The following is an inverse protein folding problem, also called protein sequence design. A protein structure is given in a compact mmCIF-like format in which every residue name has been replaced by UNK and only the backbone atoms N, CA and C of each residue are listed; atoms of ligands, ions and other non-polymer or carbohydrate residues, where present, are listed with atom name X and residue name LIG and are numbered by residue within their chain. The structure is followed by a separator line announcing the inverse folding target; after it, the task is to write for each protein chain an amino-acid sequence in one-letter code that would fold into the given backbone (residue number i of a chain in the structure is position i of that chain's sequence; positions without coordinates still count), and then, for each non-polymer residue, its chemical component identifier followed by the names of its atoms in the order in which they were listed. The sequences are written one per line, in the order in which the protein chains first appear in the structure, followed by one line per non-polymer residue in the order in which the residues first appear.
data_IF_262292130673
#
_entry.id   IF_262292130673
#
_cell.length_a   1.000
_cell.length_b   1.000
_cell.length_c   1.000
_cell.angle_alpha   90.00
_cell.angle_beta   90.00
_cell.angle_gamma   90.00
#
_symmetry.space_group_name_H-M   'P 1'
#
loop_
_entity.id
_entity.type
_entity.pdbx_description
1 polymer ?
#
# COMPACT_ATOMS: atom_id res chain seq x y z
N UNK A 1 3.41 17.97 12.78
CA UNK A 1 4.03 17.90 11.29
C UNK A 1 3.31 17.13 10.18
N UNK A 2 2.91 17.62 9.09
CA UNK A 2 2.27 17.11 8.18
C UNK A 2 3.14 15.81 7.38
N UNK A 3 2.98 14.32 8.26
CA UNK A 3 3.51 13.44 7.46
C UNK A 3 2.81 13.23 5.94
N UNK A 4 2.60 13.96 5.25
CA UNK A 4 2.02 13.20 3.78
C UNK A 4 1.61 11.98 3.32
N UNK A 5 2.23 11.18 4.18
CA UNK A 5 2.19 9.28 3.86
C UNK A 5 2.74 9.00 5.40
N UNK A 6 1.35 8.29 5.60
CA UNK A 6 1.31 7.02 6.88
C UNK A 6 1.97 6.07 6.98
N UNK A 7 3.22 5.64 7.09
CA UNK A 7 4.29 4.70 6.86
C UNK A 7 3.12 3.60 7.56
N UNK A 8 2.30 3.64 8.56
CA UNK A 8 2.09 2.31 9.36
C UNK A 8 0.56 2.51 8.64
N UNK A 9 -0.16 3.20 7.75
CA UNK A 9 -1.50 2.96 7.08
C UNK A 9 -0.99 2.41 5.92
N UNK A 10 0.25 2.47 5.44
CA UNK A 10 0.82 1.67 3.42
C UNK A 10 1.10 0.51 4.41
N UNK A 11 1.28 -0.22 5.32
CA UNK A 11 1.55 -1.79 5.88
C UNK A 11 0.47 -2.05 6.22
N UNK A 12 -0.65 -1.21 6.98
CA UNK A 12 -1.97 -1.71 7.20
C UNK A 12 -2.43 -2.53 5.53
N UNK A 13 -2.45 -1.08 4.81
CA UNK A 13 -2.64 -1.67 3.32
C UNK A 13 -2.28 -3.14 2.58
N UNK A 14 -0.74 -3.00 3.09
CA UNK A 14 -0.11 -3.85 2.31
C UNK A 14 -0.60 -5.01 3.21
N UNK A 15 -0.99 -5.23 4.17
CA UNK A 15 -1.22 -6.82 5.17
C UNK A 15 -2.26 -6.64 4.60
N UNK A 16 -3.87 -5.80 5.14
CA UNK A 16 -4.70 -6.16 4.21
C UNK A 16 -4.61 -6.45 2.54
N UNK A 17 -3.96 -6.27 1.73
CA UNK A 17 -4.06 -6.36 -0.15
C UNK A 17 -3.59 -8.29 0.15
N UNK A 18 -2.49 -8.29 1.01
CA UNK A 18 -2.10 -9.90 1.21
C UNK A 18 -2.64 -10.48 1.82
N UNK A 19 -4.21 -10.56 2.64
CA UNK A 19 -5.06 -11.28 3.00
C UNK A 19 -6.59 -11.20 2.36
N UNK A 20 -6.62 -10.32 1.12
CA UNK A 20 -8.04 -10.09 0.92
C UNK A 20 -7.33 -10.07 -1.07
N UNK A 21 -6.06 -9.60 -1.45
CA UNK A 21 -6.12 -9.67 -2.92
C UNK A 21 -5.53 -11.00 -3.39
N UNK A 22 -5.59 -11.09 -4.45
CA UNK A 22 -5.52 -11.84 -5.42
C UNK A 22 -3.70 -12.28 -5.48
N UNK A 23 -3.00 -13.20 -5.01
CA UNK A 23 -1.43 -13.96 -4.79
C UNK A 23 -1.01 -14.21 -5.99
N UNK A 24 -0.04 -13.11 -6.58
CA UNK A 24 0.56 -13.20 -8.17
C UNK A 24 1.61 -14.06 -7.71
N UNK A 25 2.78 -13.97 -9.25
CA UNK A 25 3.88 -14.92 -9.21
C UNK A 25 4.97 -14.12 -8.35
N UNK A 26 4.53 -12.84 -8.14
CA UNK A 26 6.00 -11.21 -7.51
C UNK A 26 5.03 -10.81 -6.16
N UNK A 27 4.18 -11.31 -5.49
CA UNK A 27 3.33 -10.54 -4.82
C UNK A 27 1.78 -10.83 -4.88
N UNK A 28 1.10 -9.60 -4.55
CA UNK A 28 -0.44 -9.54 -4.36
C UNK A 28 -0.99 -8.43 -5.32
N UNK A 29 -1.82 -8.59 -5.78
CA UNK A 29 -2.71 -7.76 -6.44
C UNK A 29 -3.75 -7.57 -5.95
N UNK A 30 -4.66 -5.96 -5.57
CA UNK A 30 -5.84 -5.82 -5.59
C UNK A 30 -6.38 -4.96 -6.43
N UNK A 31 -7.62 -5.33 -6.79
CA UNK A 31 -7.71 -3.85 -8.10
C UNK A 31 -6.67 -3.16 -8.72
N UNK A 32 -6.22 -2.02 -9.17
CA UNK A 32 -4.92 -1.54 -10.07
C UNK A 32 -3.75 -1.20 -9.07
N UNK A 33 -3.64 -1.92 -7.84
CA UNK A 33 -2.52 -1.78 -7.19
C UNK A 33 -2.04 -3.20 -6.83
N UNK A 34 -0.53 -3.38 -7.06
CA UNK A 34 0.38 -4.52 -7.04
C UNK A 34 1.15 -4.44 -5.80
N UNK A 35 1.30 -5.04 -5.00
CA UNK A 35 2.00 -4.76 -3.55
C UNK A 35 2.85 -6.27 -3.70
N UNK A 36 4.33 -5.86 -3.36
CA UNK A 36 5.08 -7.11 -3.54
C UNK A 36 6.67 -6.70 -2.24
N UNK A 37 6.91 -7.77 -2.02
CA UNK A 37 7.85 -7.64 -0.85
C UNK A 37 9.20 -8.23 -1.79
N UNK A 38 10.56 -7.83 -1.20
CA UNK A 38 11.83 -8.08 -1.08
C UNK A 38 12.15 -9.28 -0.64
N UNK A 39 12.93 -9.96 -1.40
CA UNK A 39 13.71 -11.33 -0.60
C UNK A 39 13.13 -11.64 0.89
N UNK A 40 14.08 -11.18 1.25
CA UNK A 40 14.37 -10.36 2.88
C UNK A 40 13.13 -10.16 3.77
N UNK A 41 12.24 -9.00 3.02
CA UNK A 41 10.56 -9.10 3.53
C UNK A 41 10.50 -7.48 4.17
N UNK A 42 11.96 -7.00 4.12
CA UNK A 42 12.12 -5.29 4.64
C UNK A 42 11.92 -4.23 3.69
N UNK A 43 11.61 -4.40 2.64
CA UNK A 43 11.47 -3.64 1.62
C UNK A 43 10.25 -4.31 0.76
N UNK A 44 9.34 -2.78 1.00
CA UNK A 44 8.01 -3.24 0.39
C UNK A 44 8.12 -2.25 -1.40
N UNK A 45 7.27 -2.94 -2.09
CA UNK A 45 7.38 -2.29 -3.01
C UNK A 45 5.72 -2.18 -3.57
N UNK A 46 5.01 -0.93 -3.83
CA UNK A 46 3.69 -0.66 -4.50
C UNK A 46 3.62 0.06 -5.76
N UNK A 47 2.87 -0.86 -6.94
CA UNK A 47 3.01 -0.47 -7.91
C UNK A 47 1.34 -0.50 -8.65
N UNK A 48 1.54 1.50 -8.95
CA UNK A 48 0.08 1.34 -9.77
C UNK A 48 0.05 2.53 -10.55
N UNK A 49 -1.19 2.59 -11.46
CA UNK A 49 -1.02 3.76 -12.48
C UNK A 49 0.71 4.41 -13.26
N UNK A 50 1.51 3.97 -13.16
CA UNK A 50 3.06 4.04 -13.41
C UNK A 50 3.92 4.86 -12.49
N UNK A 51 3.22 4.97 -11.09
CA UNK A 51 3.76 5.12 -10.23
C UNK A 51 4.73 4.07 -9.45
N UNK A 52 5.84 3.76 -8.91
CA UNK A 52 6.02 3.07 -7.89
C UNK A 52 6.69 3.70 -6.56
N UNK A 53 5.90 3.29 -5.25
CA UNK A 53 6.76 3.43 -4.05
C UNK A 53 7.11 2.73 -3.63
N UNK A 54 8.39 2.50 -3.47
CA UNK A 54 9.49 1.87 -2.29
C UNK A 54 9.07 2.34 -1.12
N UNK A 55 9.33 1.46 0.06
CA UNK A 55 9.32 1.78 1.44
C UNK A 55 10.55 0.38 1.89
N UNK A 56 11.50 1.32 2.18
CA UNK A 56 12.36 0.36 2.41
C UNK A 56 12.85 0.50 4.44
N UNK A 57 13.70 -0.12 5.24
CA UNK A 57 13.46 0.10 6.48
C UNK A 57 14.10 1.55 6.77
N UNK A 58 13.60 1.85 8.15
CA UNK A 58 13.82 3.22 9.08
C UNK A 58 12.67 4.45 8.12
N UNK A 59 11.58 4.03 7.83
CA UNK A 59 10.29 4.95 7.65
C UNK A 59 10.76 5.75 6.41
N UNK A 60 11.90 4.98 5.27
CA UNK A 60 12.56 5.80 4.36
C UNK A 60 11.18 5.21 3.45
N UNK A 61 11.13 6.03 2.25
CA UNK A 61 10.00 5.71 1.21
C UNK A 61 10.81 6.69 0.24
N UNK A 62 10.69 5.85 -1.51
CA UNK A 62 11.38 6.38 -2.63
C UNK A 62 10.19 6.72 -3.23
N UNK A 63 9.73 7.82 -4.51
CA UNK A 63 8.55 7.58 -5.29
C UNK A 63 9.40 7.53 -6.55
N UNK A 64 8.96 6.66 -7.42
CA UNK A 64 9.46 6.14 -8.69
C UNK A 64 8.00 7.21 -9.73
N UNK A 65 8.02 8.08 -10.40
CA UNK A 65 7.23 8.28 -11.14
C UNK A 65 7.68 9.78 -12.21
N UNK A 66 7.27 9.60 -13.42
CA UNK A 66 7.47 9.95 -14.42
C UNK A 66 6.72 11.36 -14.48
N UNK A 67 5.54 11.43 -14.14
CA UNK A 67 4.44 12.59 -13.76
C UNK A 67 3.72 13.22 -12.45
N UNK A 68 3.55 14.07 -12.04
CA UNK A 68 2.80 14.53 -10.76
C UNK A 68 1.14 14.07 -10.76
N UNK A 69 0.66 13.58 -12.54
CA UNK A 69 -0.73 13.29 -12.46
C UNK A 69 -0.86 11.95 -11.96
N UNK A 70 -0.15 11.07 -12.50
CA UNK A 70 0.74 9.45 -11.91
C UNK A 70 0.52 9.60 -10.47
N UNK A 71 1.23 10.25 -9.95
CA UNK A 71 1.56 10.36 -8.26
C UNK A 71 -0.21 10.77 -7.79
N UNK A 72 -0.57 11.58 -7.99
CA UNK A 72 -1.68 11.98 -7.68
C UNK A 72 -2.79 11.20 -8.05
N UNK A 73 -2.94 10.32 -8.98
CA UNK A 73 -4.02 8.99 -9.22
C UNK A 73 -3.47 8.15 -8.07
N UNK A 74 -2.25 7.75 -7.97
CA UNK A 74 -1.78 6.70 -7.13
C UNK A 74 -2.50 7.15 -5.82
N UNK A 75 -1.92 8.23 -5.21
CA UNK A 75 -2.59 8.52 -4.05
C UNK A 75 -3.88 8.53 -3.69
N UNK A 76 -4.76 9.17 -4.92
CA UNK A 76 -5.96 8.54 -4.72
C UNK A 76 -7.14 7.09 -4.54
N UNK A 77 -5.81 6.28 -4.95
CA UNK A 77 -5.84 5.05 -5.48
C UNK A 77 -5.69 4.35 -3.65
N UNK A 78 -4.40 4.62 -3.24
CA UNK A 78 -3.70 4.41 -1.98
C UNK A 78 -4.70 5.29 -0.95
N UNK A 79 -5.27 6.51 -0.62
CA UNK A 79 -6.11 6.71 0.46
C UNK A 79 -7.79 6.40 -0.22
N UNK A 80 -8.36 5.40 -0.80
CA UNK A 80 -9.26 4.44 -1.29
C UNK A 80 -9.16 3.37 -0.70
N UNK A 81 -7.48 2.49 -0.44
CA UNK A 81 -7.52 1.62 0.15
C UNK A 81 -7.19 1.68 2.08
N UNK A 82 -6.86 2.82 2.33
CA UNK A 82 -6.75 3.20 3.67
C UNK A 82 -8.21 3.25 4.05
N UNK A 83 -8.52 4.10 3.59
CA UNK A 83 -10.20 4.09 4.23
C UNK A 83 -10.90 2.83 4.26
N UNK A 84 -10.68 2.14 3.25
CA UNK A 84 -11.43 0.86 3.02
C UNK A 84 -10.89 -0.33 4.18
N UNK A 85 -9.68 -0.30 4.64
CA UNK A 85 -8.85 -1.28 5.64
C UNK A 85 -9.45 -0.52 6.67
N UNK A 86 -9.55 1.14 7.34
CA UNK A 86 -10.18 1.43 8.24
C UNK A 86 -11.04 1.64 8.89
N UNK A 87 -12.28 1.33 7.35
CA UNK A 87 -13.61 0.65 7.40
C UNK A 87 -13.62 -1.31 7.54
N UNK A 88 -13.08 -1.77 7.27
CA UNK A 88 -12.92 -3.16 7.57
C UNK A 88 -12.40 -3.66 9.42
N UNK A 89 -11.32 -2.77 9.66
CA UNK A 89 -10.70 -2.79 11.55
C UNK A 89 -12.14 -2.46 11.99
N UNK A 90 -12.56 -1.62 12.25
CA UNK A 90 -13.98 -1.56 13.23
C UNK A 90 -14.56 -2.73 13.18
N UNK A 91 -15.08 -3.81 12.30
CA UNK A 91 -15.78 -4.67 12.63
C UNK A 91 -14.90 -5.67 12.95
N UNK A 92 -14.00 -5.49 13.20
CA UNK A 92 -12.98 -6.39 14.33
C UNK A 92 -13.36 -6.61 15.57
N UNK A 93 -13.94 -5.76 16.22
CA UNK A 93 -14.09 -5.86 17.75
C UNK A 93 -15.85 -6.63 18.03
N UNK A 94 -16.15 -7.63 17.68
CA UNK A 94 -17.19 -8.41 18.79
C UNK A 94 -16.47 -9.85 19.22
N UNK A 95 -15.89 -9.19 20.38
CA UNK A 95 -15.58 -10.50 21.35
C UNK A 95 -17.00 -11.19 21.46
N UNK A 96 -16.78 -12.64 21.42
CA UNK A 96 -18.17 -13.89 22.00
C UNK A 96 -17.67 -14.74 22.82
#
# INVERSE_FOLDING_TARGET
MQNELEISKVLEVFEWIRRHGEATDNGYRYDDMEVTSDYDGYTLYFAAHDVTLTIGFHQTYLWHYDDANHKERFMASLNRLIAKVDESEDEGYHEE
#
